data_IF_977535626839
#
_entry.id   IF_977535626839
#
_cell.length_a   1.000
_cell.length_b   1.000
_cell.length_c   1.000
_cell.angle_alpha   90.00
_cell.angle_beta   90.00
_cell.angle_gamma   90.00
#
_symmetry.space_group_name_H-M   'P 1'
#
loop_
_entity.id
_entity.type
_entity.pdbx_description
1 polymer ?
#
# COMPACT_ATOMS: atom_id res chain seq x y z
N UNK A 1 -31.19 -9.88 -28.20
CA UNK A 1 -31.33 -10.18 -26.59
C UNK A 1 -30.23 -9.59 -26.03
N UNK A 2 -30.83 -8.15 -25.35
CA UNK A 2 -30.22 -7.43 -24.70
C UNK A 2 -29.94 -8.29 -23.12
N UNK A 3 -28.83 -8.41 -22.72
CA UNK A 3 -27.56 -9.23 -21.90
C UNK A 3 -28.57 -8.24 -20.45
N UNK A 4 -28.86 -8.48 -19.60
CA UNK A 4 -29.39 -7.54 -18.51
C UNK A 4 -28.04 -6.98 -18.02
N UNK A 5 -28.18 -5.74 -18.05
CA UNK A 5 -27.13 -4.47 -17.41
C UNK A 5 -26.62 -4.54 -15.76
N UNK A 6 -27.03 -5.89 -15.24
CA UNK A 6 -26.47 -6.07 -14.07
C UNK A 6 -24.76 -7.04 -14.14
N UNK A 7 -24.07 -5.78 -13.91
CA UNK A 7 -22.98 -6.65 -13.89
C UNK A 7 -22.52 -7.68 -12.68
N UNK A 8 -23.37 -7.72 -11.43
CA UNK A 8 -23.15 -8.29 -10.38
C UNK A 8 -22.89 -9.85 -10.29
N UNK A 9 -23.46 -10.37 -11.88
CA UNK A 9 -22.78 -11.80 -11.83
C UNK A 9 -21.63 -12.34 -11.69
N UNK A 10 -20.73 -11.65 -11.96
CA UNK A 10 -19.09 -11.91 -11.60
C UNK A 10 -18.51 -10.91 -10.64
N UNK A 11 -18.77 -10.14 -10.12
CA UNK A 11 -18.26 -9.25 -8.65
C UNK A 11 -18.25 -10.43 -7.68
N UNK A 12 -17.12 -10.47 -7.01
CA UNK A 12 -16.38 -11.29 -5.87
C UNK A 12 -16.26 -10.38 -5.01
N UNK A 13 -17.31 -10.16 -3.89
CA UNK A 13 -17.00 -9.04 -2.86
C UNK A 13 -15.96 -9.63 -1.76
N UNK A 14 -14.83 -8.79 -1.18
CA UNK A 14 -13.60 -9.80 -0.06
C UNK A 14 -15.14 -9.91 0.78
N UNK A 15 -14.43 -10.89 1.62
CA UNK A 15 -15.14 -11.30 2.52
C UNK A 15 -14.53 -10.51 3.89
N UNK A 16 -15.66 -9.65 4.69
CA UNK A 16 -14.80 -8.85 5.76
C UNK A 16 -14.37 -9.73 7.13
N UNK A 17 -13.29 -9.29 7.38
CA UNK A 17 -12.38 -9.29 8.90
C UNK A 17 -12.87 -8.94 9.94
N UNK A 18 -13.95 -9.00 10.66
CA UNK A 18 -13.89 -8.04 12.11
C UNK A 18 -12.93 -8.09 13.45
N UNK A 19 -12.31 -6.86 13.37
CA UNK A 19 -11.57 -6.51 14.73
C UNK A 19 -12.14 -7.19 15.97
N UNK A 20 -11.10 -7.95 16.47
CA UNK A 20 -11.76 -8.41 17.93
C UNK A 20 -11.33 -7.62 18.97
N UNK A 21 -11.00 -6.57 19.34
CA UNK A 21 -10.89 -5.76 20.49
C UNK A 21 -11.41 -4.51 19.86
N UNK A 22 -12.23 -3.50 20.79
CA UNK A 22 -12.13 -2.32 20.79
C UNK A 22 -11.19 -1.40 20.37
N UNK A 23 -10.12 -1.67 20.92
CA UNK A 23 -8.78 -0.78 20.65
C UNK A 23 -8.35 -0.84 19.17
N UNK A 24 -8.41 -2.16 18.58
CA UNK A 24 -8.24 -2.62 17.34
C UNK A 24 -8.74 -1.68 16.39
N UNK A 25 -10.32 -1.51 16.88
CA UNK A 25 -11.20 -0.28 15.83
C UNK A 25 -10.41 1.08 15.48
N UNK A 26 -9.64 1.77 16.52
CA UNK A 26 -9.18 2.70 16.50
C UNK A 26 -7.96 3.04 15.94
N UNK A 27 -7.62 1.94 15.07
CA UNK A 27 -6.45 1.76 14.69
C UNK A 27 -6.34 1.75 13.22
N UNK A 28 -5.94 1.73 12.07
CA UNK A 28 -5.81 1.94 10.93
C UNK A 28 -5.23 0.85 10.58
N UNK A 29 -6.48 -0.29 9.66
CA UNK A 29 -5.74 -1.42 8.77
C UNK A 29 -5.12 -1.51 8.40
N UNK A 30 -4.69 -0.31 7.63
CA UNK A 30 -3.38 0.05 6.41
C UNK A 30 -1.86 0.03 7.43
N UNK A 31 -1.77 0.06 8.67
CA UNK A 31 -0.58 0.51 9.52
C UNK A 31 -0.21 -1.06 9.83
N UNK A 32 -1.04 -2.31 9.49
CA UNK A 32 -0.58 -3.98 9.90
C UNK A 32 -0.76 -4.23 8.47
N UNK A 33 -0.98 -3.65 7.33
CA UNK A 33 -0.70 -4.58 5.97
C UNK A 33 1.00 -3.68 5.77
N UNK A 34 0.90 -2.86 5.85
CA UNK A 34 2.34 -1.85 5.53
C UNK A 34 3.65 -2.77 5.79
N UNK A 35 3.65 -3.14 7.35
CA UNK A 35 4.89 -4.44 7.41
C UNK A 35 5.56 -5.50 6.31
N UNK A 36 4.33 -5.95 6.02
CA UNK A 36 4.35 -7.32 5.15
C UNK A 36 4.43 -7.10 3.71
N UNK A 37 3.65 -5.83 3.24
CA UNK A 37 4.03 -5.07 2.09
C UNK A 37 5.24 -4.32 1.78
N UNK A 38 5.70 -4.00 3.19
CA UNK A 38 7.15 -2.98 2.49
C UNK A 38 8.26 -4.43 2.55
N UNK A 39 8.33 -5.39 3.31
CA UNK A 39 9.09 -6.60 2.95
C UNK A 39 9.28 -7.49 1.74
N UNK A 40 7.95 -7.12 0.91
CA UNK A 40 7.92 -7.08 -0.79
C UNK A 40 8.32 -6.30 -1.50
N UNK A 41 8.48 -5.47 -0.80
CA UNK A 41 8.81 -3.90 -2.33
C UNK A 41 10.06 -3.62 -1.76
N UNK A 42 10.85 -4.88 -1.21
CA UNK A 42 12.45 -4.78 -0.54
C UNK A 42 13.33 -3.86 -1.67
N UNK A 43 12.99 -4.14 -2.63
CA UNK A 43 13.99 -4.30 -3.77
C UNK A 43 13.89 -2.21 -4.07
N UNK A 44 12.46 -1.45 -4.19
CA UNK A 44 12.63 0.30 -4.04
C UNK A 44 12.62 0.79 -2.38
N UNK A 45 12.53 -0.20 -1.73
CA UNK A 45 12.89 0.05 -0.40
C UNK A 45 14.80 0.57 -0.36
N UNK A 46 15.41 -0.41 -0.76
CA UNK A 46 16.92 -0.21 -1.26
C UNK A 46 17.55 0.72 -1.93
N UNK A 47 16.84 1.13 -2.98
CA UNK A 47 16.97 2.22 -4.16
C UNK A 47 16.10 3.32 -3.84
N UNK A 48 15.68 3.56 -2.79
CA UNK A 48 15.50 5.02 -1.82
C UNK A 48 16.02 5.33 -0.90
N UNK A 49 16.21 4.40 -0.11
CA UNK A 49 17.70 4.38 0.99
C UNK A 49 18.79 4.92 0.20
N UNK A 50 19.38 4.21 -1.35
CA UNK A 50 20.50 4.41 -1.59
C UNK A 50 20.55 6.06 -1.99
N UNK A 51 19.03 6.64 -2.37
CA UNK A 51 19.30 8.19 -3.12
C UNK A 51 18.76 9.29 -1.55
N UNK A 52 18.32 8.67 -0.26
CA UNK A 52 18.41 9.30 0.85
C UNK A 52 19.57 9.73 0.78
N UNK A 53 20.27 8.51 1.16
CA UNK A 53 22.01 8.92 1.74
C UNK A 53 22.80 9.66 0.50
N UNK A 54 22.78 9.49 -1.11
CA UNK A 54 23.01 10.73 -1.79
C UNK A 54 22.57 12.09 -1.58
N UNK A 55 21.54 12.28 -1.06
CA UNK A 55 20.52 13.54 -1.17
C UNK A 55 21.25 13.87 0.39
N UNK A 56 21.49 13.37 1.51
CA UNK A 56 21.94 13.51 2.97
C UNK A 56 23.44 14.21 2.37
N UNK A 57 24.54 13.12 1.60
CA UNK A 57 25.43 13.81 1.35
C UNK A 57 25.79 15.17 0.76
N UNK A 58 24.83 15.39 0.24
CA UNK A 58 25.14 17.06 -0.87
C UNK A 58 24.83 18.48 0.56
N UNK A 59 25.94 19.00 0.13
CA UNK A 59 25.55 19.94 1.50
C UNK A 59 24.52 21.30 0.66
N UNK A 60 24.37 21.03 -1.27
CA UNK A 60 24.26 22.03 -1.68
C UNK A 60 22.59 22.10 -1.59
N UNK A 61 21.71 21.70 -0.77
CA UNK A 61 20.42 21.17 -0.60
C UNK A 61 19.44 21.27 -2.18
N UNK A 62 19.75 20.79 -2.94
CA UNK A 62 19.49 20.47 -4.01
C UNK A 62 19.59 19.41 -4.52
N UNK A 63 18.64 18.54 -4.41
CA UNK A 63 18.03 17.40 -4.83
C UNK A 63 16.70 16.92 -4.41
N UNK A 64 16.06 15.88 -5.02
CA UNK A 64 15.39 14.78 -4.64
C UNK A 64 15.27 13.18 -5.04
N UNK A 65 14.34 12.67 -3.92
CA UNK A 65 14.06 10.62 -4.37
C UNK A 65 12.62 10.88 -4.71
N UNK A 66 11.86 11.72 -4.83
CA UNK A 66 10.55 11.39 -4.97
C UNK A 66 9.99 10.54 -6.67
N UNK A 67 10.91 10.27 -7.25
CA UNK A 67 10.25 8.91 -8.36
C UNK A 67 11.30 7.66 -7.48
N UNK A 68 11.88 7.72 -6.48
CA UNK A 68 12.16 6.74 -6.00
C UNK A 68 10.90 6.18 -5.36
N UNK A 69 10.79 7.60 -4.63
CA UNK A 69 9.32 7.21 -3.42
C UNK A 69 8.54 7.13 -4.10
N UNK A 70 7.71 7.67 -5.12
CA UNK A 70 6.52 7.22 -5.63
C UNK A 70 6.76 5.53 -6.26
N UNK A 71 7.66 5.26 -6.52
CA UNK A 71 8.18 3.73 -7.14
C UNK A 71 7.28 2.76 -5.76
N UNK A 72 8.32 3.14 -4.86
CA UNK A 72 7.84 2.75 -3.34
C UNK A 72 6.63 2.43 -2.77
N UNK A 73 5.93 3.21 -2.94
CA UNK A 73 4.59 3.80 -3.06
C UNK A 73 3.93 2.59 -3.55
N UNK A 74 4.18 3.11 -4.77
CA UNK A 74 3.01 2.53 -6.19
C UNK A 74 3.01 1.20 -5.42
N UNK A 75 4.16 -0.03 -5.19
CA UNK A 75 4.64 -1.50 -4.85
C UNK A 75 3.86 -1.32 -3.39
N UNK A 76 3.75 -0.65 -2.69
CA UNK A 76 3.00 -1.13 -1.00
C UNK A 76 1.80 -0.86 -1.36
N UNK A 77 1.31 0.31 -2.41
CA UNK A 77 -0.11 0.20 -2.31
C UNK A 77 -0.87 -0.63 -3.16
N UNK A 78 -0.14 -0.93 -4.20
CA UNK A 78 -0.33 -2.44 -4.92
C UNK A 78 -1.12 -3.48 -4.13
N UNK A 79 0.02 -3.82 -3.82
CA UNK A 79 0.16 -4.86 -2.45
C UNK A 79 -1.44 -4.73 -1.27
N UNK A 80 -1.22 -3.44 -0.61
CA UNK A 80 -2.20 -3.28 -0.02
C UNK A 80 -3.81 -3.69 -0.04
N UNK A 81 -3.71 -2.90 -1.55
CA UNK A 81 -4.98 -3.01 -2.04
C UNK A 81 -5.90 -4.31 -1.97
N UNK A 82 -5.20 -5.02 -2.23
CA UNK A 82 -5.58 -6.36 -2.13
C UNK A 82 -6.61 -6.97 -0.82
N UNK A 83 -6.22 -6.22 0.51
CA UNK A 83 -6.24 -6.80 1.20
C UNK A 83 -7.15 -6.19 2.42
N UNK A 84 -6.85 -4.40 1.93
CA UNK A 84 -7.36 -3.50 2.99
C UNK A 84 -8.97 -3.86 2.72
N UNK A 85 -9.50 -3.86 1.97
CA UNK A 85 -11.10 -3.90 1.92
C UNK A 85 -11.59 -5.33 2.62
N UNK A 86 -10.91 -6.20 3.35
CA UNK A 86 -11.45 -7.28 4.09
C UNK A 86 -11.40 -6.89 5.48
N UNK A 87 -10.99 -5.59 5.92
CA UNK A 87 -10.77 -4.80 7.15
C UNK A 87 -11.87 -3.45 7.36
N UNK A 88 -12.30 -3.24 6.15
CA UNK A 88 -12.90 -2.00 6.00
C UNK A 88 -14.23 -2.70 5.92
N UNK A 89 -15.23 -1.78 6.59
CA UNK A 89 -16.64 -2.25 6.48
C UNK A 89 -17.27 -1.35 5.85
#
# INVERSE_FOLDING_TARGET
MSYPYYCEFFVKFPNYIPPKDPAERLVDPRQKLEPGCTARCSLWVNEYDACTKRVRARTDNKGNCSGQYEELHVCIDRCVAKDIFKYLK
#
